data_IF_094150967700
#
_entry.id   IF_094150967700
#
_cell.length_a   1.000
_cell.length_b   1.000
_cell.length_c   1.000
_cell.angle_alpha   90.00
_cell.angle_beta   90.00
_cell.angle_gamma   90.00
#
_symmetry.space_group_name_H-M   'P 1'
#
loop_
_entity.id
_entity.type
_entity.pdbx_description
1 polymer ?
#
# COMPACT_ATOMS: atom_id res chain seq x y z
N UNK A 1 60.68 -13.88 46.99
CA UNK A 1 59.58 -14.76 47.08
C UNK A 1 58.54 -13.63 46.31
N UNK A 2 58.08 -13.59 45.05
CA UNK A 2 56.90 -12.79 43.95
C UNK A 2 56.16 -13.35 43.71
N UNK A 3 55.22 -12.67 44.41
CA UNK A 3 53.80 -13.18 44.24
C UNK A 3 53.32 -12.54 42.55
N UNK A 4 53.03 -12.82 41.87
CA UNK A 4 52.41 -12.69 40.78
C UNK A 4 51.15 -12.82 40.79
N UNK A 5 49.77 -11.48 40.53
CA UNK A 5 48.43 -11.48 40.59
C UNK A 5 48.57 -11.14 39.61
N UNK A 6 47.51 -12.28 38.77
CA UNK A 6 46.78 -12.16 37.64
C UNK A 6 45.47 -11.48 37.87
N UNK A 7 45.50 -10.99 36.84
CA UNK A 7 44.59 -9.64 36.71
C UNK A 7 42.85 -10.71 35.69
N UNK A 8 42.18 -11.62 36.02
CA UNK A 8 41.53 -11.73 34.61
C UNK A 8 40.61 -10.40 34.02
N UNK A 9 40.86 -10.31 32.94
CA UNK A 9 40.04 -9.73 31.83
C UNK A 9 38.44 -10.11 31.64
N UNK A 10 37.46 -9.60 32.84
CA UNK A 10 36.49 -10.54 31.96
C UNK A 10 35.37 -9.50 31.27
N UNK A 11 35.95 -9.97 29.80
CA UNK A 11 35.30 -9.77 28.73
C UNK A 11 33.29 -9.73 28.54
N UNK A 12 33.04 -8.23 29.01
CA UNK A 12 31.40 -8.10 29.29
C UNK A 12 31.34 -7.97 27.76
N UNK A 13 30.67 -9.24 27.03
CA UNK A 13 30.27 -9.47 25.74
C UNK A 13 28.87 -8.52 25.84
N UNK A 14 28.63 -7.47 25.32
CA UNK A 14 26.95 -6.42 25.42
C UNK A 14 26.51 -7.75 24.00
N UNK A 15 25.31 -7.83 24.30
CA UNK A 15 24.30 -8.41 23.56
C UNK A 15 23.96 -7.17 22.24
N UNK A 16 24.13 -7.33 21.02
CA UNK A 16 23.95 -6.92 19.72
C UNK A 16 22.39 -6.69 19.82
N UNK A 17 22.38 -5.81 20.00
CA UNK A 17 20.27 -5.61 19.88
C UNK A 17 20.51 -5.48 18.88
N UNK A 18 19.90 -6.71 17.67
CA UNK A 18 19.53 -6.70 16.16
C UNK A 18 18.17 -6.45 15.99
N UNK A 19 18.01 -5.21 15.26
CA UNK A 19 16.64 -4.74 14.71
C UNK A 19 15.83 -5.42 14.06
N UNK A 20 14.64 -5.73 14.98
CA UNK A 20 13.60 -6.68 14.27
C UNK A 20 13.22 -6.49 12.92
N UNK A 21 13.52 -7.14 12.25
CA UNK A 21 12.80 -6.52 10.79
C UNK A 21 11.55 -6.98 10.80
N UNK A 22 10.32 -6.05 10.92
CA UNK A 22 9.26 -6.11 11.47
C UNK A 22 8.67 -6.57 9.95
N UNK A 23 8.99 -6.88 9.01
CA UNK A 23 8.64 -8.15 8.08
C UNK A 23 8.87 -9.20 8.31
N UNK A 24 10.41 -9.57 8.71
CA UNK A 24 10.46 -10.79 8.68
C UNK A 24 9.46 -12.07 8.91
N UNK A 25 8.55 -11.80 9.85
CA UNK A 25 7.21 -12.80 10.01
C UNK A 25 5.93 -12.68 9.11
N UNK A 26 5.98 -11.83 7.73
CA UNK A 26 4.95 -11.51 6.78
C UNK A 26 4.94 -13.43 6.52
N UNK A 27 4.09 -13.71 6.13
CA UNK A 27 3.33 -14.86 5.30
C UNK A 27 4.01 -14.77 4.26
N UNK A 28 4.27 -15.25 2.80
CA UNK A 28 5.03 -15.39 2.08
C UNK A 28 4.31 -15.85 0.92
N UNK A 29 4.25 -15.45 -0.21
CA UNK A 29 3.13 -16.43 -1.65
C UNK A 29 3.88 -15.98 -2.88
N UNK A 30 4.16 -17.09 -3.46
CA UNK A 30 4.26 -16.73 -5.35
C UNK A 30 3.14 -16.20 -5.82
N UNK A 31 3.19 -14.97 -6.72
CA UNK A 31 2.03 -14.96 -6.88
C UNK A 31 2.16 -14.71 -8.38
N UNK A 32 0.64 -14.35 -9.50
CA UNK A 32 0.87 -14.37 -10.69
C UNK A 32 1.01 -12.99 -11.57
N UNK A 33 1.88 -11.96 -10.21
CA UNK A 33 2.44 -10.71 -11.09
C UNK A 33 3.32 -10.84 -11.15
N UNK A 34 4.25 -10.47 -12.13
CA UNK A 34 5.72 -10.44 -12.80
C UNK A 34 6.12 -9.05 -13.06
N UNK A 35 7.17 -8.66 -12.55
CA UNK A 35 8.42 -7.69 -13.27
C UNK A 35 9.11 -8.29 -14.39
N UNK A 36 8.69 -7.79 -15.38
CA UNK A 36 9.12 -8.61 -16.79
C UNK A 36 8.39 -9.95 -16.78
N UNK A 37 9.33 -11.02 -16.78
CA UNK A 37 8.88 -12.38 -16.74
C UNK A 37 9.04 -12.78 -15.65
N UNK A 38 9.48 -12.52 -14.53
CA UNK A 38 9.82 -13.03 -13.39
C UNK A 38 8.48 -13.23 -12.94
N UNK A 39 8.26 -13.96 -12.13
CA UNK A 39 6.90 -14.01 -11.25
C UNK A 39 8.14 -13.39 -9.74
N UNK A 40 6.63 -12.69 -9.02
CA UNK A 40 6.75 -11.96 -7.62
C UNK A 40 6.22 -12.31 -6.41
N UNK A 41 7.18 -13.14 -5.71
CA UNK A 41 6.52 -12.98 -4.06
C UNK A 41 6.40 -12.15 -3.39
N UNK A 42 5.02 -12.19 -2.95
CA UNK A 42 3.61 -11.62 -2.28
C UNK A 42 4.12 -11.52 -0.44
N UNK A 43 4.32 -10.25 0.12
CA UNK A 43 4.35 -10.65 1.80
C UNK A 43 2.86 -9.73 2.14
N UNK A 44 2.39 -10.96 3.67
CA UNK A 44 1.23 -10.19 3.92
C UNK A 44 0.38 -11.17 3.67
N UNK A 45 -0.99 -10.99 4.32
CA UNK A 45 -2.19 -11.53 4.53
C UNK A 45 -2.85 -11.12 3.53
N UNK A 46 -3.63 -11.88 2.19
CA UNK A 46 -4.60 -11.35 1.17
C UNK A 46 -5.88 -11.67 1.81
N UNK A 47 -6.33 -10.26 1.52
CA UNK A 47 -7.92 -9.87 2.30
C UNK A 47 -8.95 -11.07 0.60
N UNK A 48 -10.13 -11.89 1.50
CA UNK A 48 -10.55 -12.54 0.75
C UNK A 48 -11.99 -11.14 0.29
N UNK A 49 -12.25 -11.37 -1.03
CA UNK A 49 -13.54 -10.75 -1.25
C UNK A 49 -14.93 -10.90 -0.21
N UNK A 50 -15.26 -10.50 -0.41
CA UNK A 50 -16.76 -9.88 0.28
C UNK A 50 -16.57 -10.40 1.84
N UNK A 51 -15.53 -10.04 2.45
CA UNK A 51 -15.03 -9.83 3.98
C UNK A 51 -14.96 -8.70 4.43
N UNK A 52 -14.51 -8.43 5.73
CA UNK A 52 -14.36 -7.02 6.27
C UNK A 52 -13.08 -6.55 5.45
N UNK A 53 -12.78 -5.65 5.14
CA UNK A 53 -11.34 -4.98 4.39
C UNK A 53 -10.91 -4.86 6.16
N UNK A 54 -9.51 -5.02 6.31
CA UNK A 54 -8.18 -4.68 7.53
C UNK A 54 -8.25 -3.44 7.33
N UNK A 55 -8.85 -2.54 8.87
CA UNK A 55 -8.31 -1.45 9.25
C UNK A 55 -6.77 -0.75 8.50
N UNK A 56 -6.20 -0.07 8.22
CA UNK A 56 -4.69 0.20 7.81
C UNK A 56 -4.45 1.45 8.21
N UNK A 57 -3.38 1.85 8.68
CA UNK A 57 -2.86 3.31 8.55
C UNK A 57 -1.64 3.45 7.79
N UNK A 58 -1.68 4.46 6.69
CA UNK A 58 -0.83 5.25 6.16
C UNK A 58 -0.90 6.83 6.43
N UNK A 59 0.20 7.51 5.78
CA UNK A 59 0.56 9.02 5.51
C UNK A 59 0.31 9.53 4.40
N UNK A 60 -0.22 10.74 5.16
CA UNK A 60 -0.44 12.07 4.14
C UNK A 60 0.70 12.87 3.56
N UNK A 61 0.88 13.48 2.86
CA UNK A 61 2.06 14.46 2.86
C UNK A 61 2.72 15.57 3.69
N UNK A 62 1.66 15.52 4.82
CA UNK A 62 2.13 15.86 6.04
C UNK A 62 2.36 14.91 7.47
N UNK A 63 3.08 13.69 6.73
CA UNK A 63 3.09 12.32 7.75
C UNK A 63 2.10 11.91 9.10
N UNK A 64 0.56 12.95 8.55
CA UNK A 64 -0.69 12.59 9.31
C UNK A 64 -1.04 11.16 8.89
N UNK A 65 -1.31 10.14 9.81
CA UNK A 65 -2.06 9.19 9.77
C UNK A 65 -3.40 9.39 9.14
N UNK A 66 -3.47 8.41 8.13
CA UNK A 66 -4.76 8.38 7.58
C UNK A 66 -5.36 6.95 7.68
N UNK A 67 -6.34 6.48 8.09
CA UNK A 67 -6.82 4.95 7.95
C UNK A 67 -8.25 4.73 6.76
N UNK A 68 -8.34 3.61 6.74
CA UNK A 68 -9.38 3.23 6.39
C UNK A 68 -11.09 3.38 6.93
N UNK A 69 -10.76 3.53 8.34
CA UNK A 69 -11.61 3.49 9.41
C UNK A 69 -12.15 5.38 8.91
N UNK A 70 -11.23 6.34 8.56
CA UNK A 70 -11.60 7.64 8.08
C UNK A 70 -12.44 8.03 7.45
N UNK A 71 -13.26 6.64 6.53
CA UNK A 71 -13.58 6.99 5.82
C UNK A 71 -15.37 5.99 5.49
N UNK A 72 -15.42 5.50 6.72
CA UNK A 72 -16.44 4.97 7.11
C UNK A 72 -18.09 5.63 6.24
N UNK A 73 -18.48 4.70 6.08
CA UNK A 73 -20.10 5.07 5.30
C UNK A 73 -19.72 5.51 3.86
N UNK A 74 -18.36 5.47 3.44
CA UNK A 74 -18.05 6.08 2.50
C UNK A 74 -17.98 4.38 0.99
N UNK A 75 -17.58 4.81 -0.41
CA UNK A 75 -17.38 3.75 -0.84
C UNK A 75 -16.27 4.06 -1.44
N UNK A 76 -14.65 3.28 -0.96
CA UNK A 76 -13.80 3.69 -1.19
C UNK A 76 -12.87 2.67 -2.34
N UNK A 77 -12.44 3.53 -3.57
CA UNK A 77 -11.38 2.95 -4.17
C UNK A 77 -9.67 3.12 -4.13
N UNK A 78 -9.02 1.98 -3.80
CA UNK A 78 -7.65 2.00 -3.53
C UNK A 78 -6.96 1.46 -4.78
N UNK A 79 -6.25 2.79 -5.29
CA UNK A 79 -5.74 2.34 -6.33
C UNK A 79 -3.43 1.78 -5.65
N UNK A 80 -2.84 0.89 -5.44
CA UNK A 80 -1.84 0.56 -5.50
C UNK A 80 -1.06 1.28 -6.29
N UNK A 81 0.23 1.29 -6.45
CA UNK A 81 1.03 1.68 -7.21
C UNK A 81 2.53 1.27 -7.04
N UNK A 82 4.11 0.86 -7.46
CA UNK A 82 4.94 0.52 -6.78
C UNK A 82 5.51 1.69 -6.87
N UNK A 83 5.24 2.58 -7.43
CA UNK A 83 6.43 4.06 -7.19
C UNK A 83 5.77 5.12 -8.66
N UNK A 84 5.35 6.25 -7.62
CA UNK A 84 5.02 6.94 -8.72
C UNK A 84 6.02 7.91 -9.69
N UNK A 85 7.51 7.72 -9.93
CA UNK A 85 8.38 8.08 -10.21
C UNK A 85 7.87 7.53 -11.54
N UNK A 86 7.29 6.23 -11.88
CA UNK A 86 7.62 5.59 -12.92
C UNK A 86 6.58 5.70 -13.92
N UNK A 87 6.38 5.78 -14.92
CA UNK A 87 5.51 6.84 -16.14
C UNK A 87 4.35 5.37 -15.78
N UNK A 88 3.66 4.50 -15.95
CA UNK A 88 2.65 3.54 -15.62
C UNK A 88 1.83 4.20 -15.05
N UNK A 89 2.60 4.23 -13.54
CA UNK A 89 1.98 4.87 -11.86
C UNK A 89 1.71 5.93 -11.89
N UNK A 90 2.60 6.92 -12.58
CA UNK A 90 2.03 8.15 -13.25
C UNK A 90 0.47 8.60 -13.77
N UNK A 91 0.67 7.83 -14.64
CA UNK A 91 -0.87 7.56 -15.72
C UNK A 91 -1.52 6.91 -15.03
N UNK A 92 -1.62 5.58 -14.30
CA UNK A 92 -2.41 5.30 -13.85
C UNK A 92 -3.42 6.05 -12.18
N UNK A 93 -2.24 7.21 -11.96
CA UNK A 93 -2.73 7.79 -10.79
C UNK A 93 -3.60 9.16 -11.50
N UNK A 94 -2.98 9.53 -12.09
CA UNK A 94 -3.92 10.70 -12.96
C UNK A 94 -4.84 10.12 -13.80
N UNK A 95 -5.08 9.11 -14.56
CA UNK A 95 -6.17 8.95 -14.75
C UNK A 95 -7.51 8.33 -13.79
N UNK A 96 -7.18 7.95 -12.59
CA UNK A 96 -7.96 8.14 -11.68
C UNK A 96 -8.26 9.70 -11.03
N UNK A 97 -7.11 10.14 -10.79
CA UNK A 97 -8.10 11.64 -10.29
C UNK A 97 -8.75 11.86 -11.25
N UNK A 98 -8.58 12.48 -13.13
CA UNK A 98 -9.54 12.79 -14.09
C UNK A 98 -10.61 12.09 -13.93
N UNK A 99 -11.32 10.62 -13.12
CA UNK A 99 -12.60 10.25 -13.22
C UNK A 99 -13.12 10.91 -11.48
N UNK A 100 -12.54 11.05 -10.61
CA UNK A 100 -13.37 11.96 -9.44
C UNK A 100 -14.29 13.08 -9.37
N UNK A 101 -14.06 13.57 -10.38
CA UNK A 101 -15.45 14.59 -10.63
C UNK A 101 -16.56 14.31 -11.47
N UNK A 102 -16.44 12.77 -12.15
CA UNK A 102 -17.17 12.42 -12.58
C UNK A 102 -18.54 11.14 -11.81
N UNK A 103 -17.79 10.99 -10.35
CA UNK A 103 -18.20 10.54 -9.57
C UNK A 103 -19.15 10.64 -8.47
N UNK A 104 -20.06 9.97 -7.72
CA UNK A 104 -20.57 10.45 -6.67
C UNK A 104 -19.75 11.01 -5.24
N UNK A 105 -20.76 12.05 -4.53
CA UNK A 105 -19.91 12.53 -3.33
C UNK A 105 -19.29 11.75 -2.28
N UNK A 106 -19.84 10.65 -2.38
CA UNK A 106 -20.02 9.92 -1.22
C UNK A 106 -18.40 8.30 -1.62
N UNK A 107 -18.25 8.71 -2.42
CA UNK A 107 -16.79 7.90 -3.49
C UNK A 107 -15.61 9.13 -2.91
N UNK A 108 -14.40 7.90 -2.81
CA UNK A 108 -13.42 8.42 -2.32
C UNK A 108 -12.53 7.46 -2.84
N UNK A 109 -11.42 8.26 -3.75
CA UNK A 109 -10.38 7.50 -4.22
C UNK A 109 -9.01 7.55 -3.66
N UNK A 110 -8.51 6.43 -2.88
CA UNK A 110 -6.95 6.65 -2.43
C UNK A 110 -5.75 6.07 -3.70
N UNK A 111 -5.03 6.68 -3.52
CA UNK A 111 -3.70 6.03 -4.10
C UNK A 111 -3.08 5.88 -3.18
N UNK A 112 -2.34 4.77 -3.11
CA UNK A 112 -0.84 4.01 -1.92
C UNK A 112 -0.06 3.84 -2.62
N UNK A 113 1.34 4.19 -2.11
CA UNK A 113 2.77 3.56 -2.83
C UNK A 113 3.44 3.67 -1.35
N UNK A 114 5.04 2.89 -1.62
CA UNK A 114 5.93 3.34 -0.62
C UNK A 114 6.84 4.73 -1.16
N UNK A 115 6.49 5.40 -1.88
CA UNK A 115 7.28 6.50 -2.27
C UNK A 115 7.24 7.34 -0.54
N UNK A 116 8.18 8.51 -0.47
CA UNK A 116 7.93 9.08 0.79
C UNK A 116 7.13 9.88 1.00
N UNK A 117 6.36 10.35 1.66
CA UNK A 117 4.95 11.34 1.83
C UNK A 117 6.27 12.52 1.40
N UNK A 118 7.23 13.38 1.31
CA UNK A 118 7.77 14.49 0.29
C UNK A 118 7.57 13.91 -1.25
N UNK A 119 8.01 12.79 -1.86
CA UNK A 119 8.26 12.48 -3.05
C UNK A 119 6.71 12.66 -3.65
N UNK A 120 6.03 11.90 -2.45
CA UNK A 120 4.85 11.87 -3.60
C UNK A 120 3.63 13.46 -3.28
N UNK A 121 4.03 14.38 -2.35
CA UNK A 121 3.88 16.00 -2.21
C UNK A 121 4.65 16.57 -3.56
N UNK A 122 5.96 16.58 -4.20
CA UNK A 122 6.52 16.38 -5.17
C UNK A 122 5.64 16.26 -6.70
N UNK A 123 5.25 14.99 -6.71
CA UNK A 123 4.52 14.29 -7.45
C UNK A 123 3.13 15.39 -7.68
N UNK A 124 2.47 14.73 -6.35
CA UNK A 124 1.17 15.95 -6.65
C UNK A 124 0.79 16.77 -7.28
N UNK A 125 2.02 18.09 -6.78
CA UNK A 125 1.82 19.27 -7.51
C UNK A 125 2.54 19.05 -8.43
N UNK A 126 3.42 18.47 -9.59
CA UNK A 126 3.43 18.87 -10.76
C UNK A 126 2.81 18.11 -11.65
N UNK A 127 2.34 17.15 -11.24
CA UNK A 127 1.26 16.16 -12.26
C UNK A 127 -0.34 17.17 -12.01
N UNK A 128 0.01 17.76 -10.80
CA UNK A 128 -1.58 18.63 -11.04
C UNK A 128 -2.58 17.15 -10.28
N UNK A 129 -2.01 16.28 -9.27
CA UNK A 129 -2.81 15.32 -8.81
C UNK A 129 -3.92 16.06 -7.59
N UNK A 130 -4.98 16.56 -7.64
CA UNK A 130 -5.14 17.17 -6.39
C UNK A 130 -7.00 16.81 -6.16
N UNK A 131 -7.35 16.07 -6.33
CA UNK A 131 -8.74 15.40 -6.19
C UNK A 131 -9.01 14.16 -5.64
N UNK A 132 -8.12 13.20 -5.84
CA UNK A 132 -7.61 12.27 -4.81
C UNK A 132 -6.56 12.21 -3.97
N UNK A 133 -6.92 11.39 -2.87
CA UNK A 133 -5.71 11.18 -1.73
C UNK A 133 -4.51 10.44 -2.29
N UNK A 134 -3.34 10.94 -2.32
CA UNK A 134 -1.90 10.17 -2.54
C UNK A 134 -1.72 10.46 -1.24
N UNK A 135 -1.24 8.53 -0.22
CA UNK A 135 -0.39 8.22 0.76
C UNK A 135 -0.06 7.42 0.60
N UNK A 136 1.17 7.64 1.69
CA UNK A 136 2.65 6.41 2.10
C UNK A 136 2.43 5.36 3.07
N UNK A 137 2.26 4.66 2.36
CA UNK A 137 2.66 3.39 3.60
C UNK A 137 4.38 3.00 3.58
N UNK A 138 4.85 3.89 3.30
CA UNK A 138 6.76 4.07 3.57
C UNK A 138 6.98 3.89 5.05
N UNK A 139 5.92 4.54 5.93
CA UNK A 139 5.87 5.22 7.52
C UNK A 139 5.77 3.97 8.14
N UNK A 140 4.78 2.80 7.66
CA UNK A 140 4.15 1.96 9.03
C UNK A 140 4.38 0.67 8.09
N UNK A 141 4.41 0.68 6.77
CA UNK A 141 4.37 -0.69 6.15
C UNK A 141 3.04 -1.84 6.50
N UNK A 142 1.65 -1.05 7.18
CA UNK A 142 0.78 -1.43 7.58
C UNK A 142 -0.39 -1.87 6.05
N UNK A 143 -0.16 -1.03 5.48
CA UNK A 143 -1.55 -1.72 4.43
C UNK A 143 -1.21 -2.62 3.43
N UNK A 144 0.39 -2.58 2.92
CA UNK A 144 0.92 -3.56 2.48
C UNK A 144 1.13 -4.93 3.15
N UNK A 145 1.30 -4.93 4.08
CA UNK A 145 1.43 -5.91 5.22
C UNK A 145 0.10 -6.74 5.49
N UNK A 146 -1.11 -5.79 5.70
CA UNK A 146 -2.10 -6.31 5.85
C UNK A 146 -3.16 -6.75 4.81
N UNK A 147 -3.00 -6.19 3.58
CA UNK A 147 -3.27 -6.79 2.23
C UNK A 147 -2.85 -7.56 1.53
N UNK A 148 -1.71 -8.34 1.94
CA UNK A 148 -0.87 -8.99 0.90
C UNK A 148 -0.06 -8.35 -0.08
N UNK A 149 0.16 -7.12 -0.17
CA UNK A 149 0.42 -6.64 -1.79
C UNK A 149 1.94 -6.17 -1.79
N UNK A 150 2.93 -6.05 -0.36
CA UNK A 150 3.99 -6.15 -0.26
C UNK A 150 5.07 -6.83 -1.45
N UNK A 151 5.49 -6.11 -2.48
CA UNK A 151 6.39 -7.18 -2.81
C UNK A 151 7.81 -7.51 -1.89
N UNK A 152 7.87 -8.73 -1.50
CA UNK A 152 9.09 -9.28 -0.71
C UNK A 152 10.41 -8.69 -1.64
N UNK A 153 11.37 -8.16 -1.09
CA UNK A 153 12.75 -8.20 -1.02
C UNK A 153 12.95 -6.38 -2.10
N UNK A 154 11.46 -5.59 -2.33
CA UNK A 154 11.50 -4.49 -3.06
C UNK A 154 11.10 -3.52 -2.42
N UNK A 155 11.05 -3.48 -1.01
CA UNK A 155 10.10 -2.60 -0.12
C UNK A 155 8.99 -1.45 -1.24
N UNK A 156 8.39 -2.09 -2.14
CA UNK A 156 7.34 -1.89 -2.86
C UNK A 156 5.98 -2.36 -3.01
N UNK A 157 4.68 -1.78 -3.57
CA UNK A 157 3.74 -2.38 -3.09
C UNK A 157 3.55 -2.70 -4.83
N UNK A 158 2.95 -4.12 -5.17
CA UNK A 158 2.11 -4.54 -6.31
C UNK A 158 0.94 -3.54 -6.78
N UNK A 159 0.98 -3.62 -8.00
CA UNK A 159 0.16 -2.90 -8.65
C UNK A 159 -1.16 -3.64 -8.63
N UNK A 160 -2.48 -2.76 -7.58
CA UNK A 160 -3.74 -3.32 -7.77
C UNK A 160 -4.64 -2.35 -7.80
N UNK A 161 -6.07 -3.06 -7.93
CA UNK A 161 -7.30 -1.86 -7.51
C UNK A 161 -8.02 -2.93 -6.85
N UNK A 162 -8.69 -2.31 -5.53
CA UNK A 162 -9.47 -2.62 -4.60
C UNK A 162 -10.30 -1.71 -4.64
N UNK A 163 -11.80 -2.17 -4.34
CA UNK A 163 -12.86 -1.63 -3.79
C UNK A 163 -13.32 -1.87 -2.53
N UNK A 164 -13.89 -1.30 -1.66
CA UNK A 164 -14.14 -1.27 -0.08
C UNK A 164 -15.96 -0.73 -0.26
N UNK A 165 -17.09 -1.27 0.35
CA UNK A 165 -18.29 -0.90 0.27
C UNK A 165 -18.36 -0.21 1.16
N UNK A 166 -19.82 0.41 1.38
CA UNK A 166 -19.98 1.64 2.76
C UNK A 166 -20.18 0.62 3.58
N UNK A 167 -20.31 -0.41 4.02
CA UNK A 167 -20.28 -1.51 4.73
C UNK A 167 -19.09 -2.17 5.12
N UNK A 168 -17.69 -1.76 4.81
CA UNK A 168 -16.16 -2.16 5.21
C UNK A 168 -15.65 -3.43 4.32
N UNK A 169 -16.66 -4.05 3.14
CA UNK A 169 -16.16 -4.69 2.63
C UNK A 169 -15.55 -4.56 1.76
N UNK A 170 -14.50 -5.62 1.42
CA UNK A 170 -14.14 -5.61 -0.31
C UNK A 170 -14.98 -6.56 -1.43
N UNK A 171 -15.18 -5.71 -2.30
CA UNK A 171 -16.48 -6.51 -2.93
C UNK A 171 -15.51 -5.87 -4.93
N UNK A 172 -14.45 -5.70 -4.65
CA UNK A 172 -13.37 -5.89 -6.12
C UNK A 172 -12.23 -6.03 -5.46
N UNK A 173 -11.64 -6.82 -6.41
CA UNK A 173 -9.95 -6.80 -6.18
C UNK A 173 -9.29 -7.24 -7.79
N UNK A 174 -8.36 -6.84 -8.33
CA UNK A 174 -7.65 -6.88 -9.24
C UNK A 174 -6.21 -6.93 -8.96
N UNK A 175 -5.25 -7.94 -8.78
CA UNK A 175 -3.88 -7.68 -8.66
C UNK A 175 -3.50 -7.85 -10.98
N UNK A 176 -2.65 -6.45 -10.97
CA UNK A 176 -2.70 -6.32 -11.93
C UNK A 176 -1.47 -7.93 -12.69
N UNK A 177 -1.72 -8.57 -13.85
CA UNK A 177 -0.72 -9.08 -13.90
C UNK A 177 0.92 -9.02 -14.02
N UNK A 178 1.12 -7.92 -14.27
CA UNK A 178 2.63 -6.98 -14.87
C UNK A 178 2.41 -5.94 -14.42
N UNK A 179 3.47 -6.02 -13.37
CA UNK A 179 3.92 -4.85 -13.15
C UNK A 179 4.24 -2.91 -14.19
N UNK A 180 4.40 -3.47 -15.57
CA UNK A 180 4.77 -2.32 -16.49
C UNK A 180 3.32 -2.10 -16.96
N UNK A 181 1.76 -3.15 -16.55
CA UNK A 181 0.69 -2.88 -17.36
C UNK A 181 0.12 -1.99 -16.57
N UNK A 182 -1.09 -1.00 -17.21
CA UNK A 182 -2.27 -0.29 -16.58
C UNK A 182 -3.14 -1.56 -16.26
N UNK A 183 -4.47 -1.25 -15.43
CA UNK A 183 -5.23 -2.00 -14.77
C UNK A 183 -6.37 -1.46 -15.54
N UNK A 184 -7.58 -2.55 -15.52
CA UNK A 184 -8.63 -2.42 -16.40
C UNK A 184 -9.66 -1.38 -15.82
N UNK A 185 -9.25 0.07 -15.54
CA UNK A 185 -10.41 1.11 -15.52
C UNK A 185 -11.56 0.98 -15.65
N UNK A 186 -11.80 0.04 -16.75
CA UNK A 186 -13.20 -0.50 -16.79
C UNK A 186 -14.26 -0.71 -15.70
N UNK A 187 -13.38 -2.20 -15.57
CA UNK A 187 -14.15 -2.88 -14.66
C UNK A 187 -14.02 -2.15 -12.99
N UNK A 188 -12.87 -1.43 -13.14
CA UNK A 188 -12.98 -0.87 -11.54
C UNK A 188 -13.96 -0.24 -11.78
N UNK A 189 -14.50 1.05 -12.43
CA UNK A 189 -15.06 2.24 -12.34
C UNK A 189 -16.53 1.63 -12.39
N UNK A 190 -17.20 0.56 -13.27
CA UNK A 190 -17.95 0.20 -13.45
C UNK A 190 -18.61 -0.51 -12.32
N UNK A 191 -17.63 -1.14 -11.61
CA UNK A 191 -18.03 -1.77 -9.92
C UNK A 191 -18.01 -0.75 -9.04
N UNK A 192 -17.52 0.30 -8.96
CA UNK A 192 -17.50 1.59 -8.19
C UNK A 192 -18.68 2.19 -8.28
N UNK A 193 -19.49 2.45 -9.71
CA UNK A 193 -20.62 3.01 -9.68
C UNK A 193 -21.42 1.95 -9.32
N UNK A 194 -21.39 0.65 -9.00
CA UNK A 194 -22.23 -0.39 -8.80
C UNK A 194 -22.50 0.01 -6.96
N UNK A 195 -21.77 0.14 -6.50
CA UNK A 195 -21.39 0.25 -4.84
C UNK A 195 -22.04 1.71 -4.50
N UNK A 196 -21.26 2.97 -5.07
CA UNK A 196 -21.75 4.35 -5.13
C UNK A 196 -23.39 4.44 -4.74
N UNK A 197 -23.49 5.06 -4.01
CA UNK A 197 -24.76 6.14 -4.11
C UNK A 197 -26.02 5.16 -3.68
N UNK A 198 -25.83 3.77 -3.48
CA UNK A 198 -26.57 2.78 -3.10
C UNK A 198 -27.03 3.09 -2.10
N UNK A 199 -28.32 3.78 -1.04
CA UNK A 199 -28.51 3.82 0.00
C UNK A 199 -28.70 2.08 0.81
N UNK A 200 -28.37 2.13 1.75
CA UNK A 200 -29.04 0.41 2.49
C UNK A 200 -30.43 0.98 3.02
#
# INVERSE_FOLDING_TARGET
>A
MLKAVASAFLLLSSPVLQAADLTANLPVRLSEVKAGERPLELQGTPVALQTLAPDFKVADAGFKPVKLSDFAGKTVLISTVPSLDTGVCSIQTKKFNQEVSALPADVVILTISNDLPFAQKRFCQKEQVDKLLVLSDAVWGDFGSSYGLRIKDMGLLTRAVLIVDRNGKLVYQQLVPKLSEEPDYTAALSTLKQFAGKKS
#
